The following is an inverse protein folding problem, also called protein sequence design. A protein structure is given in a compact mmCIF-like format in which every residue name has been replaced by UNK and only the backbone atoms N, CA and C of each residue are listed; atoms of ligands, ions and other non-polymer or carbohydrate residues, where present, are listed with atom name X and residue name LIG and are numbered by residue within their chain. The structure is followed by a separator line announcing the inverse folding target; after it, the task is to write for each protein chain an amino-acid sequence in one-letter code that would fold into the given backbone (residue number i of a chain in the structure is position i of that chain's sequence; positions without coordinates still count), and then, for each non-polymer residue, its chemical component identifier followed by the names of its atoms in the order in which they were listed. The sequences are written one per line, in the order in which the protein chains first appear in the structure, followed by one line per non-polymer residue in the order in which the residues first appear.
data_IF_709418235328
#
_entry.id   IF_709418235328
#
_cell.length_a   1.000
_cell.length_b   1.000
_cell.length_c   1.000
_cell.angle_alpha   90.00
_cell.angle_beta   90.00
_cell.angle_gamma   90.00
#
_symmetry.space_group_name_H-M   'P 1'
#
loop_
_entity.id
_entity.type
_entity.pdbx_description
1 polymer ?
#
# COMPACT_ATOMS: atom_id res chain seq x y z
N UNK A 1 12.64 -29.66 6.49
CA UNK A 1 12.02 -28.58 5.65
C UNK A 1 11.63 -28.57 3.95
N UNK A 2 10.82 -29.48 3.28
CA UNK A 2 11.02 -29.32 2.14
C UNK A 2 10.62 -27.98 1.52
N UNK A 3 12.04 -27.80 0.41
CA UNK A 3 12.53 -26.33 -0.45
C UNK A 3 11.64 -26.11 -1.46
N UNK A 4 10.62 -27.10 -1.78
CA UNK A 4 9.80 -27.22 -2.88
C UNK A 4 8.26 -27.37 -2.97
N UNK A 5 8.25 -26.03 -4.02
CA UNK A 5 6.28 -25.87 -4.30
C UNK A 5 5.54 -27.52 -3.92
N UNK A 6 4.31 -26.90 -3.55
CA UNK A 6 3.52 -28.44 -2.90
C UNK A 6 2.60 -28.20 -4.69
N UNK A 7 2.16 -29.51 -5.37
CA UNK A 7 1.32 -29.88 -5.97
C UNK A 7 0.62 -28.56 -6.75
N UNK A 8 -0.53 -28.21 -5.40
CA UNK A 8 -1.47 -27.23 -5.50
C UNK A 8 -0.69 -25.59 -6.04
N UNK A 9 0.19 -25.00 -4.90
CA UNK A 9 1.14 -24.36 -5.60
C UNK A 9 1.47 -24.28 -7.29
N UNK A 10 2.34 -25.49 -7.66
CA UNK A 10 2.79 -25.33 -9.17
C UNK A 10 1.81 -25.21 -9.67
N UNK A 11 0.31 -25.71 -9.54
CA UNK A 11 -0.63 -25.53 -10.50
C UNK A 11 -1.22 -23.82 -10.61
N UNK A 12 -1.37 -23.54 -9.43
CA UNK A 12 -1.31 -22.45 -9.29
C UNK A 12 -0.20 -21.02 -9.89
N UNK A 13 0.60 -21.13 -9.83
CA UNK A 13 1.77 -20.84 -10.36
C UNK A 13 1.60 -20.49 -11.68
N UNK A 14 1.13 -22.34 -12.59
CA UNK A 14 0.89 -22.38 -14.07
C UNK A 14 -0.25 -21.24 -14.62
N UNK A 15 -1.29 -21.70 -13.10
CA UNK A 15 -2.64 -20.52 -13.51
C UNK A 15 -1.89 -18.99 -13.45
N UNK A 16 -1.45 -18.87 -12.58
CA UNK A 16 -1.05 -16.73 -12.72
C UNK A 16 0.33 -16.51 -14.02
N UNK A 17 0.81 -17.30 -14.45
CA UNK A 17 1.82 -17.49 -15.37
C UNK A 17 1.18 -17.44 -16.52
N UNK A 18 -0.36 -17.99 -16.86
CA UNK A 18 -1.08 -17.97 -18.25
C UNK A 18 -1.62 -16.94 -18.33
N UNK A 19 -2.25 -16.26 -17.00
CA UNK A 19 -3.06 -15.17 -16.78
C UNK A 19 -2.21 -13.94 -17.34
N UNK A 20 -0.74 -13.52 -16.66
CA UNK A 20 -0.03 -12.78 -17.00
C UNK A 20 0.70 -12.83 -18.43
N UNK A 21 0.83 -13.80 -18.69
CA UNK A 21 1.03 -13.82 -20.26
C UNK A 21 0.14 -13.33 -21.19
N UNK A 22 -1.34 -13.58 -20.89
CA UNK A 22 -2.42 -13.39 -21.88
C UNK A 22 -2.59 -11.80 -21.65
N UNK A 23 -2.90 -11.50 -20.61
CA UNK A 23 -3.29 -10.12 -20.17
C UNK A 23 -2.34 -9.09 -19.82
N UNK A 24 -1.28 -9.04 -19.14
CA UNK A 24 -0.32 -8.52 -18.92
C UNK A 24 0.64 -8.04 -19.58
N UNK A 25 1.65 -9.21 -20.58
CA UNK A 25 2.28 -9.35 -21.26
C UNK A 25 2.20 -8.21 -22.45
N UNK A 26 0.96 -8.34 -23.31
CA UNK A 26 0.70 -7.37 -24.71
C UNK A 26 0.75 -5.76 -23.63
N UNK A 27 0.51 -5.89 -22.58
CA UNK A 27 0.41 -4.41 -22.40
C UNK A 27 2.01 -3.98 -21.77
N UNK A 28 2.80 -4.54 -21.37
CA UNK A 28 3.91 -3.74 -20.66
C UNK A 28 4.84 -3.23 -21.49
N UNK A 29 4.86 -2.93 -22.47
CA UNK A 29 5.90 -2.18 -23.21
C UNK A 29 5.38 -0.76 -23.42
N UNK A 30 4.04 -0.62 -23.33
CA UNK A 30 2.88 0.65 -23.66
C UNK A 30 3.23 1.08 -22.54
N UNK A 31 2.64 0.33 -21.18
CA UNK A 31 2.73 0.69 -19.41
C UNK A 31 4.70 1.29 -19.64
N UNK A 32 5.51 0.84 -20.09
CA UNK A 32 6.48 1.30 -19.85
C UNK A 32 6.99 2.80 -20.72
N UNK A 33 6.52 2.66 -21.71
CA UNK A 33 6.89 4.05 -23.02
C UNK A 33 5.61 5.17 -22.11
N UNK A 34 4.45 4.84 -21.86
CA UNK A 34 3.57 5.94 -21.76
C UNK A 34 3.93 6.43 -20.35
N UNK A 35 4.53 5.63 -18.83
CA UNK A 35 4.69 6.26 -17.71
C UNK A 35 3.02 5.96 -17.08
N UNK A 36 2.15 5.68 -17.39
CA UNK A 36 0.50 5.74 -17.31
C UNK A 36 0.52 4.66 -16.39
N UNK A 37 -0.25 4.64 -15.19
CA UNK A 37 -1.01 3.57 -14.26
C UNK A 37 -1.52 3.12 -14.93
N UNK A 38 -1.28 1.22 -15.51
CA UNK A 38 -2.35 0.46 -15.41
C UNK A 38 -3.64 0.31 -15.13
N UNK A 39 -4.24 0.89 -14.99
CA UNK A 39 -5.98 0.88 -14.86
C UNK A 39 -6.50 -0.55 -14.96
N UNK A 40 -6.57 -0.91 -16.59
CA UNK A 40 -6.60 -2.05 -17.05
C UNK A 40 -6.39 -3.45 -16.16
N UNK A 41 -5.06 -2.99 -16.06
CA UNK A 41 -4.02 -4.58 -15.10
C UNK A 41 -5.36 -4.52 -14.00
N UNK A 42 -4.99 -3.12 -12.94
CA UNK A 42 -5.44 -2.92 -11.81
C UNK A 42 -7.24 -3.97 -12.20
N UNK A 43 -8.16 -3.47 -12.67
CA UNK A 43 -9.76 -4.05 -12.82
C UNK A 43 -9.38 -5.77 -13.02
N UNK A 44 -8.56 -6.29 -13.57
CA UNK A 44 -8.18 -7.84 -14.14
C UNK A 44 -8.22 -8.06 -12.90
N UNK A 45 -7.20 -7.51 -11.60
CA UNK A 45 -6.86 -8.17 -10.60
C UNK A 45 -7.96 -8.36 -9.34
N UNK A 46 -8.84 -7.07 -9.75
CA UNK A 46 -9.81 -6.95 -8.37
C UNK A 46 -10.85 -8.38 -9.06
N UNK A 47 -11.23 -8.46 -10.59
CA UNK A 47 -11.77 -9.16 -11.13
C UNK A 47 -11.51 -10.82 -10.92
N UNK A 48 -9.83 -10.92 -10.60
CA UNK A 48 -9.68 -12.52 -10.21
C UNK A 48 -9.39 -12.69 -8.85
N UNK A 49 -9.86 -11.38 -8.15
CA UNK A 49 -10.18 -11.77 -6.69
C UNK A 49 -8.35 -12.00 -5.89
N UNK A 50 -7.26 -11.20 -7.01
CA UNK A 50 -5.48 -11.04 -6.43
C UNK A 50 -5.91 -10.66 -5.29
N UNK A 51 -6.06 -9.48 -5.30
CA UNK A 51 -6.27 -8.96 -3.59
C UNK A 51 -7.02 -9.62 -2.58
N UNK A 52 -7.92 -10.47 -2.55
CA UNK A 52 -7.92 -11.60 -1.44
C UNK A 52 -7.41 -12.07 -1.21
N UNK A 53 -6.08 -12.71 -1.81
CA UNK A 53 -5.19 -13.54 -1.33
C UNK A 53 -4.49 -13.79 0.14
N UNK A 54 -4.11 -12.34 0.75
CA UNK A 54 -3.46 -12.51 2.18
C UNK A 54 -4.88 -11.63 3.05
N UNK A 55 -5.87 -11.47 2.57
CA UNK A 55 -7.09 -11.21 3.57
C UNK A 55 -7.20 -11.96 4.34
N UNK A 56 -7.75 -11.71 5.35
CA UNK A 56 -8.39 -13.28 6.26
C UNK A 56 -9.73 -13.28 6.10
N UNK A 57 -9.98 -15.12 5.77
CA UNK A 57 -11.48 -15.46 5.99
C UNK A 57 -12.13 -14.60 6.39
N UNK A 58 -12.40 -14.40 7.66
CA UNK A 58 -13.47 -13.54 8.17
C UNK A 58 -13.56 -12.61 7.60
N UNK A 59 -12.87 -11.78 7.33
CA UNK A 59 -13.10 -10.56 6.25
C UNK A 59 -13.11 -10.61 4.55
N UNK A 60 -13.72 -11.60 4.42
CA UNK A 60 -14.14 -12.41 2.81
C UNK A 60 -13.08 -12.65 1.92
N UNK A 61 -11.62 -12.82 2.45
CA UNK A 61 -10.15 -12.97 1.85
C UNK A 61 -9.94 -14.40 1.77
N UNK A 62 -9.33 -15.01 0.88
CA UNK A 62 -8.83 -16.62 0.65
C UNK A 62 -7.84 -16.63 1.72
N UNK A 63 -6.98 -16.32 2.13
CA UNK A 63 -5.90 -16.42 3.47
C UNK A 63 -4.81 -17.58 3.06
N UNK A 64 -4.22 -17.47 2.46
CA UNK A 64 -3.49 -18.26 1.44
C UNK A 64 -2.24 -18.00 1.64
N UNK A 65 -1.54 -17.14 2.65
CA UNK A 65 -0.33 -16.51 2.99
C UNK A 65 0.76 -16.51 1.72
N UNK A 66 1.65 -16.36 2.60
CA UNK A 66 2.88 -15.53 1.66
C UNK A 66 3.32 -16.27 0.28
N UNK A 67 3.64 -17.51 0.76
CA UNK A 67 3.74 -18.50 -0.42
C UNK A 67 2.95 -18.11 -1.86
N UNK A 68 1.89 -18.30 -1.88
CA UNK A 68 0.96 -18.01 -2.94
C UNK A 68 1.03 -16.23 -3.35
N UNK A 69 1.43 -15.42 -2.60
CA UNK A 69 1.87 -14.18 -2.92
C UNK A 69 3.44 -14.41 -3.25
N UNK A 70 4.01 -14.70 -3.40
CA UNK A 70 5.49 -15.00 -3.99
C UNK A 70 4.85 -15.28 -5.07
N UNK A 71 4.38 -15.96 -5.24
CA UNK A 71 4.26 -17.20 -6.53
C UNK A 71 3.19 -16.30 -7.33
N UNK A 72 2.49 -15.23 -7.31
CA UNK A 72 1.71 -14.15 -7.87
C UNK A 72 2.98 -13.23 -8.28
N UNK A 73 3.53 -12.65 -7.56
CA UNK A 73 4.65 -11.46 -7.84
C UNK A 73 5.61 -11.94 -8.70
N UNK A 74 6.13 -13.16 -8.84
CA UNK A 74 6.87 -13.51 -9.31
C UNK A 74 6.65 -13.93 -10.87
N UNK A 75 5.37 -14.50 -11.26
CA UNK A 75 4.83 -14.79 -12.53
C UNK A 75 4.55 -13.45 -13.19
N UNK A 76 3.78 -12.39 -12.45
CA UNK A 76 4.15 -11.25 -12.80
C UNK A 76 4.94 -10.32 -13.50
N UNK A 77 5.88 -10.42 -12.38
CA UNK A 77 6.90 -9.75 -12.58
C UNK A 77 7.79 -9.82 -14.14
N UNK A 78 7.51 -11.43 -14.21
CA UNK A 78 8.48 -11.82 -15.57
C UNK A 78 7.76 -11.23 -17.02
N UNK A 79 7.04 -10.66 -16.86
CA UNK A 79 6.64 -9.63 -17.77
C UNK A 79 6.02 -8.36 -17.17
N UNK A 80 5.75 -7.94 -16.92
CA UNK A 80 5.77 -6.19 -16.08
C UNK A 80 5.32 -6.32 -14.51
N UNK A 81 7.09 -6.18 -14.33
CA UNK A 81 7.09 -5.22 -12.63
C UNK A 81 6.34 -3.99 -11.96
N UNK A 82 6.17 -3.02 -13.11
CA UNK A 82 5.32 -1.85 -12.77
C UNK A 82 3.78 -3.03 -12.45
N UNK A 83 3.26 -3.82 -13.16
CA UNK A 83 2.08 -4.12 -12.66
C UNK A 83 1.84 -5.08 -11.05
N UNK A 84 3.31 -5.79 -11.45
CA UNK A 84 3.01 -6.53 -9.66
C UNK A 84 3.45 -5.44 -8.73
N UNK A 85 3.90 -4.72 -8.76
CA UNK A 85 4.52 -3.41 -7.64
C UNK A 85 2.71 -3.00 -7.09
N UNK A 86 1.93 -2.78 -7.96
CA UNK A 86 0.71 -2.56 -7.83
C UNK A 86 -0.01 -3.16 -6.12
N UNK A 87 0.11 -4.77 -6.78
CA UNK A 87 -0.07 -5.68 -5.30
C UNK A 87 1.07 -5.86 -4.42
N UNK A 88 2.20 -5.36 -4.37
CA UNK A 88 3.20 -5.29 -3.32
C UNK A 88 2.68 -4.12 -2.36
N UNK A 89 2.59 -2.40 -3.24
CA UNK A 89 1.79 -1.34 -2.52
C UNK A 89 0.94 -2.04 -1.57
N UNK A 90 0.09 -2.54 -2.26
CA UNK A 90 -1.45 -2.43 -1.57
C UNK A 90 -1.46 -3.48 -0.07
N UNK A 91 -0.35 -4.71 -0.97
CA UNK A 91 -0.24 -5.77 0.81
C UNK A 91 0.74 -5.32 1.79
N UNK A 92 1.81 -4.68 1.27
CA UNK A 92 2.45 -3.49 1.88
C UNK A 92 1.48 -2.62 2.98
N UNK A 93 0.59 -1.86 2.49
CA UNK A 93 -0.20 -0.88 3.39
C UNK A 93 -0.82 -1.28 4.25
N UNK A 94 -1.75 -3.15 3.40
CA UNK A 94 -2.59 -3.13 4.17
C UNK A 94 -2.17 -4.23 5.25
N UNK A 95 -0.98 -4.52 5.73
CA UNK A 95 -0.59 -5.32 6.36
C UNK A 95 -0.31 -4.87 8.17
N UNK A 96 -0.58 -3.16 8.08
CA UNK A 96 -0.70 -2.47 9.13
C UNK A 96 -1.83 -2.57 9.38
N UNK A 97 -2.60 -2.52 8.80
CA UNK A 97 -4.46 -2.80 9.18
C UNK A 97 -4.40 -4.17 9.61
N UNK A 98 -3.89 -5.16 9.29
CA UNK A 98 -3.68 -6.82 9.20
C UNK A 98 -3.27 -7.00 10.93
N UNK A 99 -2.44 -6.29 10.88
CA UNK A 99 -1.19 -6.22 12.26
C UNK A 99 -1.49 -5.38 13.91
N UNK A 100 -1.95 -4.74 13.46
CA UNK A 100 -2.61 -3.20 14.26
C UNK A 100 -3.44 -2.50 14.33
N UNK A 101 -4.50 -2.71 13.10
CA UNK A 101 -6.17 -2.31 13.49
C UNK A 101 -6.83 -3.09 14.56
N UNK A 102 -7.95 -2.55 14.72
CA UNK A 102 -8.34 -2.60 16.12
C UNK A 102 -9.80 -3.47 15.02
N UNK A 103 -10.92 -4.28 15.94
CA UNK A 103 -11.46 -5.05 15.09
C UNK A 103 -12.48 -4.55 13.70
N UNK A 104 -12.87 -2.89 15.16
CA UNK A 104 -13.96 -1.97 14.24
C UNK A 104 -13.00 -1.72 12.77
N UNK A 105 -11.65 -1.60 12.63
CA UNK A 105 -10.97 -1.29 11.48
C UNK A 105 -11.16 -2.18 10.56
N UNK A 106 -10.62 -3.23 11.41
CA UNK A 106 -10.60 -4.34 10.23
C UNK A 106 -11.92 -5.10 9.99
N UNK A 107 -12.75 -4.82 9.95
CA UNK A 107 -14.04 -4.92 9.52
C UNK A 107 -14.44 -3.73 8.59
N UNK A 108 -14.22 -2.51 8.94
CA UNK A 108 -14.12 -1.80 7.79
C UNK A 108 -13.46 -1.52 6.61
N UNK A 109 -12.62 -2.06 6.63
CA UNK A 109 -11.22 -1.97 5.58
C UNK A 109 -10.50 -3.19 5.12
N UNK A 110 -10.40 -3.96 5.55
CA UNK A 110 -10.09 -5.33 4.87
C UNK A 110 -10.92 -5.94 3.88
N UNK A 111 -12.38 -6.17 4.10
CA UNK A 111 -13.46 -6.39 3.24
C UNK A 111 -12.93 -5.99 1.73
N UNK A 112 -12.49 -4.12 1.79
CA UNK A 112 -12.97 -3.31 0.26
C UNK A 112 -11.71 -3.00 0.19
N UNK A 113 -10.36 -3.60 1.35
CA UNK A 113 -9.26 -3.41 0.61
C UNK A 113 -9.27 -5.07 -0.12
N UNK A 114 -9.47 -6.48 0.18
CA UNK A 114 -9.54 -7.77 -0.40
C UNK A 114 -10.28 -7.46 -1.99
N UNK A 115 -11.75 -6.83 -2.42
CA UNK A 115 -11.94 -5.97 -3.16
C UNK A 115 -11.66 -5.10 -4.39
N UNK A 116 -10.45 -4.77 -3.54
CA UNK A 116 -9.29 -3.37 -4.49
C UNK A 116 -10.98 -2.18 -4.46
N UNK A 117 -11.53 -1.85 -3.83
CA UNK A 117 -12.82 -1.33 -4.15
C UNK A 117 -11.67 -0.29 -3.08
N UNK A 118 -11.08 -0.23 -1.91
CA UNK A 118 -9.65 0.50 -1.58
C UNK A 118 -8.46 0.14 -1.95
N UNK A 119 -7.69 1.39 -2.82
CA UNK A 119 -6.48 1.26 -2.82
C UNK A 119 -5.83 2.02 -2.04
N UNK A 120 -4.57 1.44 -1.48
CA UNK A 120 -3.70 2.01 -0.23
C UNK A 120 -2.18 2.52 -1.40
N UNK A 121 -1.58 3.33 -0.22
CA UNK A 121 -0.11 3.73 -0.57
C UNK A 121 0.43 3.40 1.24
N UNK A 122 1.84 3.23 1.23
CA UNK A 122 2.58 3.39 1.95
C UNK A 122 3.02 4.52 2.12
N UNK A 123 3.57 5.34 2.96
CA UNK A 123 4.36 6.60 3.27
C UNK A 123 5.05 7.19 4.72
N UNK A 124 5.98 6.22 4.66
CA UNK A 124 6.43 6.43 5.49
C UNK A 124 7.98 7.10 5.14
N UNK A 125 8.93 7.07 3.97
CA UNK A 125 10.34 7.77 3.90
C UNK A 125 9.91 9.82 3.38
N UNK A 126 10.63 10.07 3.90
CA UNK A 126 11.13 11.38 3.92
C UNK A 126 12.36 12.39 3.14
N UNK A 127 12.20 13.25 2.72
CA UNK A 127 13.36 13.66 2.08
C UNK A 127 14.60 13.82 2.56
N UNK A 128 14.51 13.82 3.92
CA UNK A 128 15.73 13.28 4.36
C UNK A 128 15.97 12.23 5.88
N UNK A 129 14.84 11.26 5.39
CA UNK A 129 15.23 9.88 6.13
C UNK A 129 14.40 8.62 5.29
N UNK A 130 15.01 7.98 5.07
CA UNK A 130 15.20 6.56 4.04
C UNK A 130 15.13 5.49 4.86
N UNK A 131 16.72 4.94 4.76
CA UNK A 131 16.90 3.95 5.19
C UNK A 131 16.75 4.36 6.88
N UNK A 132 17.15 5.43 7.62
CA UNK A 132 17.14 5.78 8.87
C UNK A 132 15.63 6.20 9.28
N UNK A 133 14.22 5.29 8.96
CA UNK A 133 13.33 5.42 8.97
C UNK A 133 12.41 5.70 10.72
N UNK A 134 13.32 5.69 11.76
CA UNK A 134 13.38 6.30 13.14
C UNK A 134 13.69 7.84 13.11
N UNK A 135 14.15 8.19 12.25
CA UNK A 135 14.24 9.61 12.13
C UNK A 135 13.35 10.80 11.22
N UNK A 136 12.46 10.03 10.93
CA UNK A 136 11.73 10.72 10.62
C UNK A 136 11.12 12.23 11.17
N UNK A 137 10.47 12.97 10.88
CA UNK A 137 9.97 14.36 11.27
C UNK A 137 8.88 14.97 10.58
N UNK A 138 8.45 14.23 10.21
CA UNK A 138 6.42 14.74 9.87
C UNK A 138 5.94 14.66 11.84
N UNK A 139 5.27 15.43 11.73
CA UNK A 139 4.72 15.46 13.57
C UNK A 139 3.29 14.83 13.48
N UNK A 140 2.73 14.56 14.11
CA UNK A 140 1.30 14.70 14.34
C UNK A 140 0.80 15.38 15.81
N UNK A 141 0.21 16.45 16.36
CA UNK A 141 -0.53 17.33 17.15
C UNK A 141 -1.58 16.48 17.43
N UNK A 142 -1.74 16.31 18.70
CA UNK A 142 -2.95 15.83 19.58
C UNK A 142 -3.89 16.94 20.02
N UNK A 143 -5.35 16.80 19.30
CA UNK A 143 -6.18 17.67 19.27
C UNK A 143 -7.47 16.87 19.42
N UNK A 144 -8.81 17.82 20.37
CA UNK A 144 -10.00 17.46 20.45
C UNK A 144 -10.43 16.23 19.29
N UNK A 145 -10.76 14.97 19.59
CA UNK A 145 -11.24 13.99 18.41
C UNK A 145 -9.88 13.19 17.34
N UNK A 146 -8.67 13.75 17.70
CA UNK A 146 -7.66 13.36 17.00
C UNK A 146 -6.06 14.39 16.68
N UNK A 147 -5.97 14.31 15.60
CA UNK A 147 -4.47 15.34 15.18
C UNK A 147 -4.51 16.06 14.27
N UNK A 148 -3.54 16.29 14.34
CA UNK A 148 -3.28 17.17 13.33
C UNK A 148 -1.43 16.99 12.59
N UNK A 149 -1.87 16.52 11.34
CA UNK A 149 -0.54 16.23 11.20
C UNK A 149 -0.03 17.18 10.07
N UNK A 150 1.82 17.31 9.96
CA UNK A 150 2.13 18.29 8.98
C UNK A 150 3.25 17.85 8.52
N UNK A 151 4.03 17.68 7.63
CA UNK A 151 5.24 17.25 6.76
C UNK A 151 5.01 17.39 5.83
N UNK A 152 6.24 15.98 5.21
CA UNK A 152 6.47 15.87 3.86
C UNK A 152 7.47 14.43 3.68
N UNK A 153 6.22 13.65 2.86
CA UNK A 153 6.47 12.06 2.63
C UNK A 153 7.53 12.25 0.97
N UNK A 154 8.14 11.61 0.45
CA UNK A 154 8.59 11.13 -0.69
C UNK A 154 8.66 9.49 -1.38
N UNK A 155 8.92 9.67 -2.55
CA UNK A 155 8.88 8.14 -2.90
C UNK A 155 7.47 7.08 -2.90
N UNK A 156 6.37 8.09 -2.86
CA UNK A 156 5.03 7.33 -2.12
C UNK A 156 4.49 7.18 -3.42
N UNK A 157 5.02 5.76 -3.80
CA UNK A 157 4.03 4.54 -4.50
C UNK A 157 2.33 4.33 -4.64
N UNK A 158 2.04 4.21 -5.64
CA UNK A 158 0.21 4.50 -5.55
C UNK A 158 -0.07 5.87 -5.25
N UNK A 159 0.61 7.31 -5.46
CA UNK A 159 0.21 8.36 -5.00
C UNK A 159 -0.76 9.18 -5.41
N UNK A 160 -1.20 8.84 -6.67
CA UNK A 160 -2.29 9.71 -7.28
C UNK A 160 -3.46 8.44 -7.53
N UNK A 161 -3.42 7.18 -6.93
CA UNK A 161 -4.38 6.03 -6.94
C UNK A 161 -5.07 6.14 -5.56
N UNK A 162 -4.34 5.60 -5.06
CA UNK A 162 -4.24 5.04 -3.19
C UNK A 162 -6.15 6.17 -3.09
N UNK A 163 -6.96 5.67 -2.32
CA UNK A 163 -7.80 6.31 -1.50
C UNK A 163 -7.64 6.42 -0.13
N UNK A 164 -6.49 5.23 0.54
CA UNK A 164 -6.26 5.92 1.94
C UNK A 164 -3.87 5.68 1.82
N UNK A 165 -3.81 6.21 2.85
CA UNK A 165 -2.40 6.78 2.89
C UNK A 165 -1.93 6.38 4.23
N UNK A 166 -1.11 5.07 4.15
CA UNK A 166 -0.89 4.39 5.54
C UNK A 166 0.89 5.57 5.76
N UNK A 167 0.61 6.64 6.61
CA UNK A 167 1.52 7.25 7.04
C UNK A 167 2.38 7.50 8.57
N UNK A 168 3.21 7.52 8.50
CA UNK A 168 4.19 7.69 9.85
C UNK A 168 4.54 9.10 10.64
N UNK A 169 3.58 9.51 11.64
CA UNK A 169 4.68 10.73 12.16
C UNK A 169 4.56 11.00 13.77
N UNK A 170 5.49 11.48 14.11
CA UNK A 170 6.36 11.80 15.36
C UNK A 170 5.03 12.63 16.31
N UNK A 171 4.07 11.72 17.14
CA UNK A 171 3.29 12.59 17.54
C UNK A 171 4.61 13.45 19.03
N UNK A 172 3.77 15.07 18.96
CA UNK A 172 4.76 15.83 19.90
C UNK A 172 3.41 15.75 21.04
N UNK A 173 3.48 15.16 21.95
CA UNK A 173 3.28 14.88 23.51
C UNK A 173 4.47 14.18 24.53
N UNK A 174 4.77 14.75 25.38
CA UNK A 174 5.49 14.68 26.53
C UNK A 174 6.51 14.69 25.75
N UNK A 175 7.85 14.55 27.13
CA UNK A 175 9.35 14.93 26.00
C UNK A 175 10.02 13.96 25.60
N UNK A 176 8.68 12.73 24.78
CA UNK A 176 9.47 11.60 24.35
C UNK A 176 8.71 11.38 22.76
N UNK A 177 9.36 12.15 22.03
CA UNK A 177 9.05 11.61 20.59
C UNK A 177 8.42 10.35 19.96
N UNK A 178 7.23 9.93 19.99
CA UNK A 178 6.35 8.84 19.44
C UNK A 178 5.99 8.51 17.95
N UNK A 179 6.65 7.87 17.49
CA UNK A 179 6.08 7.34 16.17
C UNK A 179 4.63 6.79 16.22
N UNK A 180 4.01 7.12 15.21
CA UNK A 180 2.38 6.57 15.02
C UNK A 180 2.12 6.31 14.00
N UNK A 181 1.39 5.93 13.36
CA UNK A 181 0.79 5.32 12.16
C UNK A 181 -0.66 5.98 12.65
N UNK A 182 -1.19 6.09 11.05
CA UNK A 182 -2.54 7.15 10.51
C UNK A 182 -2.61 6.71 9.44
N UNK A 183 -4.32 5.83 9.57
CA UNK A 183 -5.03 6.45 7.74
C UNK A 183 -5.00 7.86 7.03
N UNK A 184 -4.36 8.62 6.20
CA UNK A 184 -5.11 9.87 5.78
C UNK A 184 -5.99 9.40 4.87
N UNK A 185 -7.16 10.08 4.59
CA UNK A 185 -8.09 9.89 3.37
C UNK A 185 -7.15 10.31 2.27
N UNK A 186 -7.45 10.34 1.20
CA UNK A 186 -6.54 10.90 -0.26
C UNK A 186 -7.33 12.96 -0.21
N UNK A 187 -8.41 12.22 0.19
CA UNK A 187 -9.46 14.27 -0.37
C UNK A 187 -9.00 15.20 1.41
N UNK A 188 -8.69 14.36 2.25
CA UNK A 188 -8.25 15.07 3.55
C UNK A 188 -7.41 17.10 3.21
N UNK A 189 -8.37 17.38 3.93
CA UNK A 189 -8.46 18.71 3.89
C UNK A 189 -6.72 19.40 3.96
N UNK A 190 -5.64 20.23 3.16
CA UNK A 190 -4.52 20.50 4.11
C UNK A 190 -3.69 19.60 3.40
N UNK A 191 -3.39 17.95 2.81
CA UNK A 191 -2.88 17.14 2.05
C UNK A 191 -2.93 17.94 0.60
N UNK A 192 -1.75 17.83 -0.17
CA UNK A 192 -1.33 18.11 -1.84
C UNK A 192 -0.27 16.80 -2.13
N UNK A 193 -0.98 16.28 -3.25
CA UNK A 193 -0.38 15.43 -3.89
C UNK A 193 0.82 16.10 -4.49
N UNK A 194 1.91 15.55 -4.65
CA UNK A 194 3.45 16.55 -6.07
C UNK A 194 2.85 15.80 -7.05
N UNK A 195 3.98 15.69 -8.01
CA UNK A 195 3.76 15.44 -9.36
C UNK A 195 4.21 14.27 -9.63
N UNK A 196 4.14 13.37 -10.52
CA UNK A 196 4.24 12.22 -11.15
C UNK A 196 5.46 11.84 -11.34
N UNK A 197 6.44 11.03 -10.13
CA UNK A 197 7.99 11.37 -11.20
C UNK A 197 8.34 10.73 -12.32
N UNK A 198 9.45 11.14 -12.94
CA UNK A 198 9.45 10.71 -14.05
C UNK A 198 10.71 9.68 -13.98
N UNK A 199 10.88 8.22 -14.35
CA UNK A 199 11.88 7.07 -13.71
C UNK A 199 12.56 6.68 -14.57
N UNK A 200 13.50 5.86 -14.43
CA UNK A 200 14.35 4.99 -15.40
C UNK A 200 13.37 3.56 -15.87
N UNK A 201 12.83 3.63 -14.83
CA UNK A 201 12.09 1.70 -14.92
C UNK A 201 10.99 2.06 -14.18
N UNK A 202 10.25 0.78 -13.86
CA UNK A 202 8.70 0.85 -13.02
C UNK A 202 7.53 1.99 -13.60
N UNK A 203 7.63 2.51 -14.55
CA UNK A 203 6.76 4.09 -14.92
C UNK A 203 5.50 3.66 -14.95
N UNK A 204 5.12 2.30 -14.96
CA UNK A 204 3.68 2.74 -14.99
C UNK A 204 3.11 2.67 -13.08
N UNK A 205 4.04 2.49 -11.99
CA UNK A 205 3.94 2.93 -11.06
C UNK A 205 4.22 3.95 -10.86
N UNK A 206 2.57 4.94 -10.46
CA UNK A 206 2.83 6.40 -10.05
C UNK A 206 3.53 6.68 -8.89
N UNK A 207 4.22 7.05 -8.93
CA UNK A 207 5.20 7.74 -7.50
C UNK A 207 5.45 9.20 -7.50
N UNK A 208 5.29 9.69 -6.49
CA UNK A 208 5.04 11.42 -5.75
C UNK A 208 5.55 11.53 -4.62
N UNK A 209 5.61 12.65 -4.48
CA UNK A 209 5.76 13.85 -3.21
C UNK A 209 4.18 13.94 -2.41
N UNK A 210 4.41 13.90 -1.46
CA UNK A 210 2.78 13.72 -0.30
C UNK A 210 3.14 15.14 0.82
N UNK A 211 2.52 15.98 0.77
CA UNK A 211 2.37 17.48 1.58
C UNK A 211 1.40 17.46 2.50
N UNK A 212 1.68 17.43 3.68
CA UNK A 212 1.18 17.28 4.82
C UNK A 212 0.84 19.14 5.14
N UNK A 213 0.15 19.76 5.51
CA UNK A 213 -0.03 21.13 5.81
C UNK A 213 -1.58 21.09 6.84
N UNK A 214 -1.33 20.86 8.20
CA UNK A 214 -2.67 20.83 8.99
C UNK A 214 -3.65 19.74 8.33
N UNK A 215 -3.39 18.61 8.57
CA UNK A 215 -4.13 17.72 7.86
C UNK A 215 -4.88 17.31 9.17
N UNK A 216 -6.13 17.14 9.10
CA UNK A 216 -6.59 16.81 10.35
C UNK A 216 -7.07 15.08 10.48
N UNK A 217 -6.59 14.53 11.24
CA UNK A 217 -6.85 12.89 11.28
C UNK A 217 -7.97 12.42 12.64
N UNK A 218 -9.05 12.45 12.00
CA UNK A 218 -9.77 11.34 13.33
C UNK A 218 -9.15 10.68 14.04
N UNK A 219 -9.62 10.04 15.50
CA UNK A 219 -8.88 9.31 16.22
C UNK A 219 -9.03 8.09 15.32
N UNK A 220 -9.88 8.01 15.21
CA UNK A 220 -10.88 6.23 14.22
C UNK A 220 -9.64 5.83 13.24
N UNK A 221 -8.73 6.85 12.73
CA UNK A 221 -7.82 6.38 11.76
C UNK A 221 -6.15 6.42 12.13
N UNK A 222 -6.36 6.37 13.46
CA UNK A 222 -4.66 6.02 14.03
C UNK A 222 -5.39 4.68 14.28
N UNK A 223 -3.91 4.13 13.96
CA UNK A 223 -3.78 2.39 13.84
C UNK A 223 -2.95 2.12 15.09
N UNK A 224 -3.30 1.66 15.93
CA UNK A 224 -2.38 0.96 16.86
C UNK A 224 -2.25 1.66 18.08
N UNK A 225 -1.35 1.44 19.04
CA UNK A 225 -1.11 2.63 20.11
C UNK A 225 -0.06 3.73 19.54
N UNK A 226 0.00 4.69 20.45
CA UNK A 226 0.80 6.04 20.02
C UNK A 226 2.21 5.59 20.31
N UNK A 227 3.08 5.78 19.43
CA UNK A 227 4.56 5.42 19.91
C UNK A 227 4.81 3.49 19.27
N UNK A 228 3.55 2.94 18.66
CA UNK A 228 4.08 1.59 17.78
C UNK A 228 4.04 1.80 16.22
N UNK A 229 4.11 2.86 15.80
CA UNK A 229 4.65 3.01 14.64
C UNK A 229 5.95 2.04 13.67
N UNK A 230 6.80 2.25 14.94
CA UNK A 230 8.35 1.48 14.09
C UNK A 230 8.17 0.23 14.68
#
# INVERSE_FOLDING_TARGET
MPLLLTDDEILFQKNIRNFAKSVIQPRAKQIDENGEFPFDILEEFKKQGIFKTNIPKEYGGFELGFVYLCIIMEEISKFCASSSLILQVQETASQVIKIAGTPEQKERFLPKIGTGEIMLAFALTEPKSGSDAQSIRSTAKKVDGGYILNGTKCFVSNGNVADYFVTFAKVLEDDVEKITCFLVPKNSKGLKMGVARDKMGLRGSITTEFFMKDVFIEEGLKIGKEGMGF
#
